data_IF_606490252037
#
_entry.id   IF_606490252037
#
_cell.length_a   1.000
_cell.length_b   1.000
_cell.length_c   1.000
_cell.angle_alpha   90.00
_cell.angle_beta   90.00
_cell.angle_gamma   90.00
#
_symmetry.space_group_name_H-M   'P 1'
#
loop_
_entity.id
_entity.type
_entity.pdbx_description
1 polymer ?
#
# COMPACT_ATOMS: atom_id res chain seq x y z
N UNK A 1 -11.41 5.63 -5.98
CA UNK A 1 -10.64 5.85 -4.78
C UNK A 1 -10.76 4.10 -4.08
N UNK A 2 -8.95 4.03 -3.48
CA UNK A 2 -9.38 2.69 -3.43
C UNK A 2 -9.00 2.46 -1.46
N UNK A 3 -9.05 3.43 -0.86
CA UNK A 3 -8.90 3.39 0.24
C UNK A 3 -7.38 3.24 1.26
N UNK A 4 -6.63 3.18 0.30
CA UNK A 4 -5.54 3.29 0.73
C UNK A 4 -4.57 4.27 1.30
N UNK A 5 -4.92 5.58 0.91
CA UNK A 5 -4.12 6.40 1.89
C UNK A 5 -4.69 6.57 2.98
N UNK A 6 -3.87 6.99 3.88
CA UNK A 6 -3.93 6.99 5.01
C UNK A 6 -4.77 8.57 5.62
N UNK A 7 -5.61 8.69 6.58
CA UNK A 7 -6.10 9.58 7.35
C UNK A 7 -5.83 10.04 8.40
N UNK A 8 -5.84 11.30 8.81
CA UNK A 8 -5.51 11.87 10.32
C UNK A 8 -7.01 11.88 10.88
N UNK A 9 -6.67 11.01 12.48
CA UNK A 9 -7.72 10.74 13.36
C UNK A 9 -7.15 11.25 14.43
N UNK A 10 -7.93 12.33 14.83
CA UNK A 10 -7.04 12.97 16.40
C UNK A 10 -7.64 13.89 16.62
N UNK A 11 -7.81 14.87 17.74
CA UNK A 11 -7.92 15.95 17.88
C UNK A 11 -6.34 16.90 18.75
N UNK A 12 -6.27 17.63 18.09
CA UNK A 12 -5.29 18.28 18.61
C UNK A 12 -3.61 17.53 18.34
N UNK A 13 -2.18 17.39 19.27
CA UNK A 13 -1.93 17.27 18.96
C UNK A 13 -0.89 15.90 18.82
N UNK A 14 -2.12 15.17 19.21
CA UNK A 14 -2.10 13.52 19.60
C UNK A 14 -2.69 12.95 18.09
N UNK A 15 -2.87 13.43 16.38
CA UNK A 15 -3.20 13.20 15.46
C UNK A 15 -2.68 11.85 15.07
N UNK A 16 -3.56 10.82 14.90
CA UNK A 16 -2.78 9.73 14.44
C UNK A 16 -3.11 9.31 12.64
N UNK A 17 -2.05 8.63 11.82
CA UNK A 17 -2.57 8.49 10.22
C UNK A 17 -3.32 6.82 10.78
N UNK A 18 -4.62 6.97 10.03
CA UNK A 18 -5.60 5.84 10.40
C UNK A 18 -5.89 4.92 9.17
N UNK A 19 -6.46 4.18 9.05
CA UNK A 19 -7.28 3.60 7.78
C UNK A 19 -8.26 4.45 7.39
N UNK A 20 -8.37 4.87 6.41
CA UNK A 20 -9.23 5.54 5.22
C UNK A 20 -10.59 4.67 5.43
N UNK A 21 -11.53 5.10 6.03
CA UNK A 21 -13.14 4.28 5.98
C UNK A 21 -13.30 4.67 4.67
N UNK A 22 -13.36 5.90 3.83
CA UNK A 22 -14.13 6.01 2.21
C UNK A 22 -12.83 5.32 1.74
N UNK A 23 -13.54 4.63 0.24
CA UNK A 23 -13.54 3.83 -0.61
C UNK A 23 -13.61 2.61 -0.98
N UNK A 24 -13.28 1.83 -1.95
CA UNK A 24 -13.55 0.59 -1.88
C UNK A 24 -12.74 -0.53 -1.24
N UNK A 25 -13.52 -1.04 -0.26
CA UNK A 25 -12.85 -2.21 0.75
C UNK A 25 -12.59 -3.19 0.30
N UNK A 26 -13.21 -3.89 -1.36
CA UNK A 26 -12.69 -5.20 -1.83
C UNK A 26 -11.05 -4.67 -2.65
N UNK A 27 -11.19 -3.75 -2.93
CA UNK A 27 -9.64 -3.31 -3.73
C UNK A 27 -8.76 -3.07 -2.53
N UNK A 28 -9.10 -2.44 -1.52
CA UNK A 28 -7.88 -1.90 -0.51
C UNK A 28 -7.91 -3.56 0.77
N UNK A 29 -8.66 -4.64 0.65
CA UNK A 29 -8.90 -6.06 1.00
C UNK A 29 -7.58 -6.70 0.02
N UNK A 30 -7.71 -6.41 -1.36
CA UNK A 30 -6.77 -7.00 -2.24
C UNK A 30 -5.51 -6.48 -2.30
N UNK A 31 -5.32 -5.29 -1.73
CA UNK A 31 -3.73 -4.69 -1.66
C UNK A 31 -3.19 -5.20 -0.17
N UNK A 32 -4.06 -5.33 0.55
CA UNK A 32 -3.44 -6.46 1.83
C UNK A 32 -2.74 -7.35 1.60
N UNK A 33 -3.87 -8.09 0.80
CA UNK A 33 -3.05 -9.68 0.32
C UNK A 33 -1.99 -9.61 -0.10
N UNK A 34 -1.88 -8.62 -1.17
CA UNK A 34 -0.61 -8.40 -2.31
C UNK A 34 0.41 -8.64 -1.12
N UNK A 35 0.60 -6.98 -0.16
CA UNK A 35 1.46 -7.04 0.84
C UNK A 35 1.84 -7.67 1.51
N UNK A 36 0.94 -9.02 1.97
CA UNK A 36 0.91 -10.20 2.65
C UNK A 36 2.25 -11.08 2.02
N UNK A 37 1.37 -11.35 0.58
CA UNK A 37 2.05 -12.32 -0.24
C UNK A 37 3.50 -11.90 -0.53
N UNK A 38 3.72 -10.33 -1.06
CA UNK A 38 5.19 -10.09 -1.13
C UNK A 38 6.18 -9.79 0.34
N UNK A 39 5.93 -9.52 1.23
CA UNK A 39 6.73 -9.96 2.80
C UNK A 39 7.22 -11.64 2.63
N UNK A 40 6.15 -12.47 2.01
CA UNK A 40 6.12 -13.71 2.02
C UNK A 40 7.75 -14.28 1.23
N UNK A 41 7.18 -13.90 -0.30
CA UNK A 41 8.00 -14.22 -1.49
C UNK A 41 8.85 -13.84 -1.97
N UNK A 42 8.96 -11.67 -1.91
CA UNK A 42 9.68 -10.87 -2.01
C UNK A 42 11.06 -11.26 -1.33
N UNK A 43 12.00 -11.32 -1.79
CA UNK A 43 13.30 -12.30 -1.30
C UNK A 43 14.08 -11.57 -0.45
N UNK A 44 13.83 -10.55 0.08
CA UNK A 44 14.45 -9.31 1.15
C UNK A 44 13.73 -8.33 1.25
N UNK A 45 13.54 -7.55 0.04
CA UNK A 45 13.25 -6.10 -0.42
C UNK A 45 12.54 -5.85 0.60
N UNK A 46 10.96 -6.35 0.50
CA UNK A 46 9.67 -6.29 1.12
C UNK A 46 10.13 -6.43 2.74
N UNK A 47 11.19 -7.10 3.21
CA UNK A 47 11.22 -7.64 4.75
C UNK A 47 12.03 -6.27 5.29
N UNK A 48 12.89 -6.13 4.27
CA UNK A 48 14.27 -5.20 4.21
C UNK A 48 13.17 -3.75 4.41
N UNK A 49 12.45 -3.12 3.78
CA UNK A 49 11.46 -2.15 4.37
C UNK A 49 10.57 -2.05 5.27
N UNK A 50 9.68 -3.21 5.80
CA UNK A 50 9.25 -3.52 6.78
C UNK A 50 10.27 -3.09 8.31
N UNK A 51 11.42 -3.99 8.18
CA UNK A 51 12.61 -3.77 9.18
C UNK A 51 12.84 -2.17 9.57
N UNK A 52 13.16 -1.75 8.11
CA UNK A 52 14.13 -0.09 8.31
C UNK A 52 12.40 1.15 8.84
N UNK A 53 11.17 0.97 8.70
CA UNK A 53 9.95 1.22 9.73
C UNK A 53 10.00 0.94 10.67
N UNK A 54 10.54 -0.46 10.92
CA UNK A 54 10.19 -0.89 12.88
C UNK A 54 11.11 -0.05 13.09
N UNK A 55 12.87 0.07 12.66
CA UNK A 55 13.86 1.02 12.99
C UNK A 55 13.61 2.04 13.52
N UNK A 56 12.59 2.76 12.28
CA UNK A 56 12.25 4.36 12.46
C UNK A 56 10.80 4.59 13.97
N UNK A 57 10.60 3.17 14.44
CA UNK A 57 9.26 3.07 15.84
C UNK A 57 8.58 2.99 15.10
N UNK A 58 7.98 2.42 13.84
CA UNK A 58 7.01 2.69 13.55
C UNK A 58 6.40 1.13 13.87
N UNK A 59 5.18 0.71 14.67
CA UNK A 59 4.37 -0.79 14.64
C UNK A 59 4.35 -1.45 13.05
N UNK A 60 4.43 -2.79 13.43
CA UNK A 60 4.19 -3.42 12.14
C UNK A 60 2.97 -3.04 11.36
N UNK A 61 2.05 -2.65 12.33
CA UNK A 61 0.25 -2.51 11.10
C UNK A 61 0.86 -1.04 10.51
N UNK A 62 1.38 0.28 11.19
CA UNK A 62 1.68 1.41 10.30
C UNK A 62 2.57 1.27 9.21
N UNK A 63 3.54 0.38 9.78
CA UNK A 63 4.53 -0.12 8.40
C UNK A 63 3.96 -0.89 6.81
N UNK A 64 3.11 -1.83 7.55
CA UNK A 64 1.85 -2.47 6.33
C UNK A 64 0.78 -1.34 6.00
N UNK A 65 0.27 -0.53 6.54
CA UNK A 65 -0.40 0.45 5.96
C UNK A 65 0.41 1.11 5.12
N UNK A 66 1.69 1.81 5.57
CA UNK A 66 2.45 2.67 4.17
C UNK A 66 2.62 1.42 2.91
N UNK A 67 2.89 0.33 3.43
CA UNK A 67 3.54 -0.80 2.13
C UNK A 67 2.10 -0.58 1.40
N UNK A 68 1.04 -0.95 1.82
CA UNK A 68 -0.15 -0.53 0.94
C UNK A 68 -0.44 0.14 0.20
N UNK A 69 -0.18 1.53 0.21
CA UNK A 69 0.00 2.64 -0.36
C UNK A 69 1.14 3.14 -1.54
N UNK A 70 2.13 2.27 -0.82
CA UNK A 70 3.49 2.28 -2.24
C UNK A 70 3.05 0.76 -3.04
N UNK A 71 2.31 0.09 -2.94
CA UNK A 71 1.93 -1.31 -3.84
C UNK A 71 0.35 -0.11 -4.80
N UNK A 72 -0.31 0.66 -3.87
CA UNK A 72 -1.44 1.00 -4.85
C UNK A 72 -0.99 2.65 -5.87
N UNK A 73 0.16 2.87 -5.20
CA UNK A 73 1.18 4.03 -6.22
C UNK A 73 1.68 3.07 -7.33
N UNK A 74 2.22 2.27 -7.18
CA UNK A 74 3.29 1.04 -8.01
C UNK A 74 2.46 0.74 -9.46
N UNK A 75 0.71 -0.01 -8.94
CA UNK A 75 -0.15 -0.59 -9.70
C UNK A 75 -0.72 0.75 -10.71
N UNK A 76 -0.65 2.04 -9.92
CA UNK A 76 -1.33 2.67 -10.68
C UNK A 76 -0.23 3.65 -11.74
N UNK A 77 0.78 2.87 -11.44
CA UNK A 77 1.90 3.78 -12.81
C UNK A 77 1.72 2.77 -13.37
N UNK A 78 1.52 1.21 -13.34
CA UNK A 78 1.86 0.27 -14.27
C UNK A 78 0.66 0.22 -15.45
N UNK A 79 -0.61 0.30 -14.36
CA UNK A 79 -1.61 0.69 -15.40
C UNK A 79 -1.90 1.53 -16.41
N UNK A 80 -1.37 2.71 -15.69
CA UNK A 80 -1.21 3.94 -16.63
C UNK A 80 -0.11 3.74 -17.73
N UNK A 81 1.04 3.26 -17.27
CA UNK A 81 1.81 3.13 -18.70
C UNK A 81 1.08 2.26 -19.58
N UNK A 82 0.58 0.91 -19.04
CA UNK A 82 -0.13 -0.02 -19.95
C UNK A 82 -1.25 1.00 -21.18
N UNK A 83 -2.01 1.46 -20.24
CA UNK A 83 -2.85 2.66 -21.12
C UNK A 83 -2.39 3.41 -22.25
N UNK A 84 -0.99 3.80 -21.60
CA UNK A 84 -0.34 4.84 -22.83
C UNK A 84 -0.05 3.72 -23.95
N UNK A 85 0.86 3.13 -23.43
CA UNK A 85 1.36 1.79 -24.59
C UNK A 85 0.22 0.93 -24.90
N UNK A 86 -0.62 0.48 -24.90
CA UNK A 86 -1.48 -0.73 -25.35
C UNK A 86 -0.31 -1.12 -26.41
N UNK A 87 -0.32 -2.22 -26.08
CA UNK A 87 0.78 -3.23 -26.88
C UNK A 87 -0.32 -4.36 -27.71
N UNK A 88 -0.08 -4.77 -28.48
CA UNK A 88 -0.85 -5.86 -28.99
C UNK A 88 -1.92 -6.63 -28.30
N UNK A 89 -3.24 -6.04 -27.71
CA UNK A 89 -3.51 -7.26 -27.08
C UNK A 89 -3.96 -8.38 -27.73
N UNK A 90 -3.71 -9.38 -27.25
CA UNK A 90 -3.81 -10.81 -28.21
C UNK A 90 -5.74 -10.57 -27.94
N UNK A 91 -6.02 -11.31 -29.13
CA UNK A 91 -7.35 -11.49 -29.68
C UNK A 91 -7.80 -12.57 -29.00
#
# INVERSE_FOLDING_TARGET
YCGAAPVERGSGQNSRLQVNPGGNRRLNWALHIIALVRLRMDGGRSRRFLSKQTDHGKTKRAALRLMKTYIARELFKTIRQSYRDPGPFPA
#
